data_IF_421143074650
#
_entry.id   IF_421143074650
#
_cell.length_a   1.000
_cell.length_b   1.000
_cell.length_c   1.000
_cell.angle_alpha   90.00
_cell.angle_beta   90.00
_cell.angle_gamma   90.00
#
_symmetry.space_group_name_H-M   'P 1'
#
loop_
_entity.id
_entity.type
_entity.pdbx_description
1 polymer ?
#
# COMPACT_ATOMS: atom_id res chain seq x y z
N UNK A 1 -20.05 14.32 -15.50
CA UNK A 1 -19.64 13.32 -14.73
C UNK A 1 -18.04 12.80 -14.72
N UNK A 2 -17.11 13.22 -16.11
CA UNK A 2 -15.83 12.67 -15.95
C UNK A 2 -14.98 13.63 -15.16
N UNK A 3 -15.21 14.88 -15.45
CA UNK A 3 -14.82 16.29 -14.87
C UNK A 3 -14.49 16.08 -13.54
N UNK A 4 -16.37 15.77 -12.27
CA UNK A 4 -15.97 15.55 -11.35
C UNK A 4 -15.55 14.16 -10.96
N UNK A 5 -15.44 13.13 -11.99
CA UNK A 5 -14.11 12.24 -11.15
C UNK A 5 -12.45 12.30 -11.18
N UNK A 6 -12.35 13.49 -12.30
CA UNK A 6 -11.10 13.95 -11.98
C UNK A 6 -11.02 14.96 -11.15
N UNK A 7 -11.46 15.80 -10.47
CA UNK A 7 -11.89 16.54 -9.64
C UNK A 7 -11.25 15.67 -8.33
N UNK A 8 -12.31 14.69 -7.76
CA UNK A 8 -12.14 13.48 -7.08
C UNK A 8 -11.27 12.38 -7.05
N UNK A 9 -10.37 12.00 -8.00
CA UNK A 9 -9.21 11.41 -8.36
C UNK A 9 -8.33 12.61 -8.03
N UNK A 10 -7.87 13.70 -8.17
CA UNK A 10 -6.84 14.38 -7.59
C UNK A 10 -6.52 14.85 -6.08
N UNK A 11 -8.36 14.98 -5.98
CA UNK A 11 -8.44 15.36 -4.44
C UNK A 11 -7.80 14.10 -3.65
N UNK A 12 -8.12 12.93 -4.08
CA UNK A 12 -7.60 11.79 -2.99
C UNK A 12 -5.98 11.73 -3.44
N UNK A 13 -5.19 11.73 -4.65
CA UNK A 13 -3.85 11.71 -5.01
C UNK A 13 -3.45 12.82 -4.68
N UNK A 14 -3.69 14.18 -3.85
CA UNK A 14 -3.23 15.40 -3.22
C UNK A 14 -1.88 14.83 -2.77
N UNK A 15 -0.85 15.91 -2.90
CA UNK A 15 0.12 15.47 -2.38
C UNK A 15 0.21 15.86 -0.86
N UNK A 16 1.19 15.17 0.48
CA UNK A 16 0.81 15.78 1.72
C UNK A 16 1.94 17.05 1.24
N UNK A 17 2.04 18.04 2.15
CA UNK A 17 2.59 19.13 2.16
C UNK A 17 3.93 19.35 2.80
N UNK A 18 4.22 18.09 3.94
CA UNK A 18 5.30 17.71 4.52
C UNK A 18 6.52 16.90 4.06
N UNK A 19 7.77 17.26 4.00
CA UNK A 19 8.76 16.37 3.22
C UNK A 19 8.75 15.35 3.66
N UNK A 20 8.72 15.18 5.53
CA UNK A 20 8.74 14.21 6.28
C UNK A 20 7.69 13.05 5.78
N UNK A 21 6.65 13.38 5.47
CA UNK A 21 5.31 11.87 5.39
C UNK A 21 5.66 11.33 4.14
N UNK A 22 5.80 10.31 4.08
CA UNK A 22 5.68 9.38 2.73
C UNK A 22 3.84 9.61 1.94
N UNK A 23 4.04 10.34 0.86
CA UNK A 23 2.66 10.54 -0.07
C UNK A 23 2.05 9.61 -0.06
N UNK A 24 2.82 8.12 -0.22
CA UNK A 24 2.19 7.01 -0.63
C UNK A 24 1.16 6.34 0.65
N UNK A 25 1.69 6.60 1.74
CA UNK A 25 0.64 5.78 2.85
C UNK A 25 -0.83 7.05 2.92
N UNK A 26 -0.43 8.82 3.19
CA UNK A 26 -1.27 9.27 2.68
C UNK A 26 -3.03 9.06 2.06
N UNK A 27 -1.86 8.66 0.80
CA UNK A 27 -2.93 8.03 -0.30
C UNK A 27 -3.60 7.12 -0.10
N UNK A 28 -2.77 5.90 0.68
CA UNK A 28 -3.28 4.87 0.73
C UNK A 28 -4.05 5.07 1.91
N UNK A 29 -3.75 5.31 2.59
CA UNK A 29 -4.92 5.81 4.01
C UNK A 29 -6.34 6.23 3.58
N UNK A 30 -5.86 7.53 2.48
CA UNK A 30 -7.66 8.28 2.81
C UNK A 30 -8.53 7.07 1.39
N UNK A 31 -7.80 6.51 0.77
CA UNK A 31 -8.49 5.23 0.04
C UNK A 31 -8.88 4.17 0.95
N UNK A 32 -8.41 3.70 2.00
CA UNK A 32 -8.91 2.61 3.11
C UNK A 32 -9.82 3.19 3.59
N UNK A 33 -10.18 4.28 4.30
CA UNK A 33 -10.73 5.14 4.89
C UNK A 33 -12.23 5.78 4.47
N UNK A 34 -12.03 5.43 2.69
CA UNK A 34 -13.51 5.39 1.90
C UNK A 34 -13.96 3.65 1.46
N UNK A 35 -13.10 3.03 1.36
CA UNK A 35 -13.16 1.47 1.05
C UNK A 35 -14.07 1.24 2.89
N UNK A 36 -13.38 1.70 4.10
CA UNK A 36 -13.99 1.15 4.94
C UNK A 36 -14.95 2.03 5.58
N UNK A 37 -15.40 3.33 4.68
CA UNK A 37 -16.86 3.86 5.22
C UNK A 37 -17.57 3.35 4.56
N UNK A 38 -17.77 2.73 3.20
CA UNK A 38 -18.44 2.69 2.23
C UNK A 38 -18.76 0.84 2.51
N UNK A 39 -17.68 -0.20 3.61
CA UNK A 39 -17.78 -0.82 4.27
C UNK A 39 -19.15 -0.74 5.58
N UNK A 40 -18.38 0.06 6.29
CA UNK A 40 -19.68 0.05 7.63
C UNK A 40 -21.17 0.70 7.07
N UNK A 41 -21.03 1.67 6.01
CA UNK A 41 -22.53 2.01 5.95
C UNK A 41 -23.29 0.59 5.13
N UNK A 42 -22.86 -0.01 4.44
CA UNK A 42 -23.59 -1.71 4.52
C UNK A 42 -23.73 -2.20 5.46
N UNK A 43 -22.87 -2.61 6.20
CA UNK A 43 -23.05 -3.18 7.38
C UNK A 43 -23.86 -2.50 8.44
N UNK A 44 -23.98 -1.10 8.82
CA UNK A 44 -24.96 -0.37 9.50
C UNK A 44 -26.57 -0.59 8.70
N UNK A 45 -26.63 -0.58 7.76
CA UNK A 45 -28.10 -1.13 7.09
C UNK A 45 -28.79 -2.35 7.22
N UNK A 46 -27.27 -3.45 6.96
CA UNK A 46 -27.71 -4.76 7.60
C UNK A 46 -28.02 -5.11 8.59
N UNK A 47 -27.06 -4.72 10.13
CA UNK A 47 -27.79 -4.27 11.25
C UNK A 47 -28.84 -3.56 11.80
N UNK A 48 -29.45 -2.58 11.21
CA UNK A 48 -30.56 -2.29 11.10
C UNK A 48 -31.53 -2.56 10.60
N UNK A 49 -31.48 -3.96 9.94
CA UNK A 49 -32.67 -4.66 8.98
C UNK A 49 -32.62 -5.59 10.36
N UNK A 50 -32.31 -5.56 10.88
CA UNK A 50 -32.09 -6.94 12.39
C UNK A 50 -32.60 -6.17 13.31
N UNK A 51 -33.41 -4.93 13.29
CA UNK A 51 -33.41 -4.02 14.40
C UNK A 51 -32.61 -3.98 15.53
N UNK A 52 -30.99 -3.84 15.38
CA UNK A 52 -30.62 -3.59 16.46
C UNK A 52 -29.78 -1.67 15.99
N UNK A 53 -30.54 -1.04 16.05
CA UNK A 53 -30.06 0.03 16.12
C UNK A 53 -29.21 1.20 16.92
N UNK A 54 -28.79 0.33 17.52
CA UNK A 54 -27.68 0.80 18.47
C UNK A 54 -26.27 0.72 17.95
N UNK A 55 -26.25 -0.81 17.43
CA UNK A 55 -25.21 -1.04 16.89
C UNK A 55 -24.71 -0.61 15.55
N UNK A 56 -26.31 -0.41 14.68
CA UNK A 56 -25.81 0.53 13.47
C UNK A 56 -25.59 2.18 13.68
N UNK A 57 -26.02 2.57 14.95
CA UNK A 57 -25.79 4.09 15.20
C UNK A 57 -23.85 3.96 15.68
N UNK A 58 -23.63 3.11 16.33
CA UNK A 58 -22.12 2.80 16.52
C UNK A 58 -20.98 2.93 15.43
N UNK A 59 -21.61 2.01 13.96
CA UNK A 59 -21.01 2.08 12.62
C UNK A 59 -21.08 3.53 12.19
N UNK A 60 -22.68 4.28 12.23
CA UNK A 60 -22.24 5.36 11.58
C UNK A 60 -21.57 6.40 12.29
N UNK A 61 -21.18 6.28 13.56
CA UNK A 61 -19.97 7.30 14.44
C UNK A 61 -18.96 6.63 13.82
N UNK A 62 -18.33 5.26 13.35
CA UNK A 62 -17.08 4.67 12.94
C UNK A 62 -16.92 5.51 11.88
N UNK A 63 -18.38 5.46 10.86
CA UNK A 63 -17.33 6.55 9.62
C UNK A 63 -17.39 8.07 9.89
N UNK A 64 -18.06 8.67 10.69
CA UNK A 64 -17.37 9.96 11.36
C UNK A 64 -16.00 9.98 11.82
N UNK A 65 -15.39 9.02 12.48
CA UNK A 65 -14.42 8.99 13.27
C UNK A 65 -13.23 8.72 11.71
N UNK A 66 -13.65 7.60 10.89
CA UNK A 66 -12.75 7.73 9.76
C UNK A 66 -12.18 8.78 8.80
N UNK A 67 -13.68 9.49 8.65
CA UNK A 67 -13.72 11.08 8.61
C UNK A 67 -12.52 11.76 8.75
N UNK A 68 -13.22 11.73 9.82
CA UNK A 68 -11.25 12.26 10.85
C UNK A 68 -10.13 11.67 10.68
N UNK A 69 -10.14 10.55 10.57
CA UNK A 69 -8.66 9.95 10.36
C UNK A 69 -8.17 10.48 8.57
N UNK A 70 -9.34 10.35 7.55
CA UNK A 70 -9.21 11.16 6.42
C UNK A 70 -8.59 12.60 6.48
N UNK A 71 -9.18 13.22 7.12
CA UNK A 71 -9.15 14.70 7.11
C UNK A 71 -7.25 15.01 7.75
N UNK A 72 -7.02 14.31 8.59
CA UNK A 72 -5.41 14.17 9.42
C UNK A 72 -4.50 13.77 8.41
N UNK A 73 -4.87 13.72 7.22
CA UNK A 73 -3.92 12.91 6.17
C UNK A 73 -3.91 14.68 5.16
N UNK A 74 -4.53 15.24 5.66
CA UNK A 74 -4.00 16.94 4.63
C UNK A 74 -3.86 17.53 5.83
N UNK A 75 -4.15 17.65 6.97
CA UNK A 75 -3.12 18.23 8.15
C UNK A 75 -1.68 17.91 8.30
N UNK A 76 -1.04 17.13 7.58
CA UNK A 76 0.19 16.65 7.92
C UNK A 76 0.22 16.21 9.38
N UNK A 77 -0.83 15.05 9.33
CA UNK A 77 -0.84 14.59 10.95
C UNK A 77 -1.38 12.32 10.21
N UNK A 78 -0.35 12.38 9.36
CA UNK A 78 -0.39 10.86 8.62
C UNK A 78 -0.56 9.74 9.42
N UNK A 79 0.48 9.92 10.22
CA UNK A 79 0.77 8.69 11.72
C UNK A 79 -0.11 8.66 12.58
N UNK A 80 -1.13 10.49 12.89
CA UNK A 80 -1.87 10.14 13.28
C UNK A 80 -3.63 9.85 13.10
N UNK A 81 -3.48 9.88 11.91
CA UNK A 81 -4.77 9.61 11.00
C UNK A 81 -4.67 8.09 10.58
N UNK A 82 -3.39 7.63 10.92
CA UNK A 82 -2.69 5.84 10.56
C UNK A 82 -3.42 5.01 12.01
N UNK A 83 -2.52 5.62 12.64
CA UNK A 83 -3.52 5.11 14.76
C UNK A 83 -4.98 5.59 14.28
N UNK A 84 -5.60 6.27 14.09
CA UNK A 84 -7.13 5.95 14.06
C UNK A 84 -7.61 5.24 13.65
N UNK A 85 -7.60 5.49 11.97
CA UNK A 85 -7.96 4.11 11.01
C UNK A 85 -7.84 2.85 11.90
N UNK A 86 -6.81 2.50 12.40
CA UNK A 86 -6.10 1.14 12.95
C UNK A 86 -6.86 0.96 14.29
N UNK A 87 -7.12 1.74 15.24
CA UNK A 87 -8.05 2.00 16.59
C UNK A 87 -9.74 1.88 16.06
N UNK A 88 -10.50 2.48 14.94
CA UNK A 88 -11.41 2.48 14.56
C UNK A 88 -11.72 1.04 14.20
N UNK A 89 -10.96 0.76 13.00
CA UNK A 89 -11.29 -0.76 12.27
C UNK A 89 -11.08 -2.12 13.43
N UNK A 90 -10.03 -1.71 14.52
CA UNK A 90 -10.20 -2.61 15.88
C UNK A 90 -11.08 -2.69 16.39
N UNK A 91 -11.86 -1.25 16.90
CA UNK A 91 -12.74 -1.59 18.26
C UNK A 91 -14.12 -1.68 17.38
N UNK A 92 -14.74 -1.27 16.19
CA UNK A 92 -15.68 -1.48 15.12
C UNK A 92 -16.08 -2.92 14.88
N UNK A 93 -14.86 -3.79 14.68
CA UNK A 93 -14.77 -4.51 14.09
C UNK A 93 -15.04 -5.95 15.18
N UNK A 94 -14.59 -5.67 16.43
CA UNK A 94 -14.90 -6.07 17.90
C UNK A 94 -15.93 -6.04 18.47
N UNK A 95 -16.17 -4.57 18.41
CA UNK A 95 -18.21 -5.04 18.70
C UNK A 95 -18.94 -5.32 17.60
N UNK A 96 -18.84 -5.32 16.99
CA UNK A 96 -19.27 -6.54 15.56
C UNK A 96 -19.09 -7.94 15.91
N UNK A 97 -18.21 -8.41 16.05
CA UNK A 97 -18.01 -9.93 16.76
C UNK A 97 -18.21 -10.38 17.96
N UNK A 98 -18.57 -9.42 18.79
CA UNK A 98 -18.92 -10.12 19.89
C UNK A 98 -20.74 -10.12 19.92
N UNK A 99 -21.30 -8.84 19.95
CA UNK A 99 -22.29 -8.60 19.94
C UNK A 99 -23.46 -9.58 18.29
N UNK A 100 -22.66 -9.50 17.37
CA UNK A 100 -23.21 -10.56 16.13
C UNK A 100 -22.96 -11.75 16.62
N UNK A 101 -21.65 -12.00 16.67
CA UNK A 101 -21.49 -13.74 17.15
C UNK A 101 -19.77 -13.57 15.87
N UNK A 102 -18.73 -14.54 16.36
CA UNK A 102 -17.66 -15.10 15.29
C UNK A 102 -18.55 -15.22 14.56
N UNK A 103 -19.28 -15.95 14.01
CA UNK A 103 -19.55 -17.34 12.93
C UNK A 103 -20.02 -15.89 11.32
N UNK A 104 -19.81 -14.91 11.89
CA UNK A 104 -20.37 -14.19 10.54
C UNK A 104 -19.26 -13.13 10.23
N UNK A 105 -17.46 -13.75 10.86
CA UNK A 105 -16.57 -12.96 9.97
C UNK A 105 -16.48 -11.83 9.98
N UNK A 106 -16.71 -10.71 10.98
CA UNK A 106 -16.45 -9.60 11.03
C UNK A 106 -14.92 -9.41 11.41
N UNK A 107 -14.57 -9.98 12.07
CA UNK A 107 -13.08 -9.71 12.58
C UNK A 107 -11.97 -9.94 11.55
N UNK A 108 -12.57 -10.30 10.39
CA UNK A 108 -11.58 -10.40 9.48
C UNK A 108 -11.08 -9.21 8.76
N UNK A 109 -11.86 -8.51 9.43
CA UNK A 109 -11.79 -6.76 9.27
C UNK A 109 -10.21 -6.07 10.08
N UNK A 110 -9.90 -6.81 11.11
CA UNK A 110 -8.88 -6.73 12.16
C UNK A 110 -7.68 -7.36 11.16
N UNK A 111 -7.64 -8.13 10.30
CA UNK A 111 -5.86 -8.74 9.43
C UNK A 111 -6.40 -7.31 8.69
N UNK A 112 -6.80 -6.71 8.31
CA UNK A 112 -6.67 -5.52 7.20
C UNK A 112 -5.32 -4.41 7.83
N UNK A 113 -5.91 -4.47 9.44
CA UNK A 113 -4.73 -3.45 9.95
C UNK A 113 -3.37 -4.08 9.72
N UNK A 114 -3.07 -5.41 10.14
CA UNK A 114 -1.45 -5.68 9.82
C UNK A 114 -0.71 -5.45 8.26
N UNK A 115 -1.97 -5.09 7.13
CA UNK A 115 -1.46 -4.96 6.15
C UNK A 115 -0.79 -3.38 6.22
N UNK A 116 -1.88 -2.66 6.86
CA UNK A 116 -1.93 -1.19 6.51
C UNK A 116 -0.40 -0.91 6.79
N UNK A 117 -0.08 -1.49 8.01
CA UNK A 117 0.73 -0.83 9.34
C UNK A 117 2.19 -1.40 8.34
N UNK A 118 2.40 -2.46 7.99
CA UNK A 118 3.56 -2.24 7.16
C UNK A 118 4.07 -1.67 5.97
N UNK A 119 2.91 -0.98 5.68
CA UNK A 119 2.91 0.19 4.57
C UNK A 119 3.95 1.73 4.88
N UNK A 120 3.76 1.57 6.13
CA UNK A 120 4.44 2.87 7.04
C UNK A 120 5.74 2.42 6.69
N UNK A 121 6.56 3.51 6.22
CA UNK A 121 7.83 3.32 5.88
C UNK A 121 8.79 3.69 7.51
N UNK A 122 8.37 3.60 8.34
CA UNK A 122 8.95 3.95 9.47
C UNK A 122 10.65 2.67 9.75
N UNK A 123 11.27 2.71 10.30
CA UNK A 123 12.70 2.25 10.24
C UNK A 123 12.13 0.91 11.36
N UNK A 124 11.56 1.65 12.28
CA UNK A 124 11.99 0.56 13.41
C UNK A 124 10.91 -1.18 13.01
N UNK A 125 11.42 -2.29 11.91
CA UNK A 125 10.99 -3.25 11.20
C UNK A 125 10.14 -3.86 12.93
N UNK A 126 11.20 -4.04 14.10
CA UNK A 126 10.50 -4.97 15.03
C UNK A 126 9.22 -3.97 16.07
N UNK A 127 8.85 -3.28 15.92
CA UNK A 127 7.53 -2.97 16.26
C UNK A 127 6.58 -3.24 15.52
N UNK A 128 6.69 -3.26 13.98
CA UNK A 128 5.45 -3.95 13.47
C UNK A 128 5.66 -5.63 13.50
N UNK A 129 6.44 -6.16 13.50
CA UNK A 129 6.65 -7.39 13.83
C UNK A 129 5.70 -7.98 15.08
N UNK A 130 6.09 -6.91 16.10
CA UNK A 130 5.72 -7.19 17.57
C UNK A 130 4.06 -6.59 17.28
N UNK A 131 3.69 -5.87 17.15
CA UNK A 131 2.05 -5.48 15.80
C UNK A 131 1.69 -6.73 15.65
N UNK A 132 2.22 -6.98 15.02
CA UNK A 132 1.54 -8.29 14.28
C UNK A 132 1.04 -9.51 14.76
N UNK A 133 2.22 -10.16 16.04
CA UNK A 133 1.77 -11.02 17.00
C UNK A 133 0.94 -10.89 17.77
N UNK A 134 0.87 -9.29 18.26
CA UNK A 134 -0.57 -8.86 19.51
C UNK A 134 -1.55 -8.94 18.74
N UNK A 135 -1.67 -8.48 16.99
CA UNK A 135 -3.03 -8.57 16.86
C UNK A 135 -3.18 -10.27 16.64
N UNK A 136 -2.36 -11.25 16.08
CA UNK A 136 -2.83 -12.65 16.10
C UNK A 136 -3.61 -12.79 17.59
N UNK A 137 -2.79 -12.80 18.52
CA UNK A 137 -2.66 -13.37 19.99
C UNK A 137 -4.53 -12.26 20.24
N UNK A 138 -4.67 -11.30 20.02
CA UNK A 138 -5.60 -10.43 20.35
C UNK A 138 -7.12 -11.07 19.30
N UNK A 139 -6.79 -11.95 18.04
CA UNK A 139 -7.78 -12.09 17.52
C UNK A 139 -8.09 -13.88 17.98
N UNK A 140 -6.90 -14.17 18.06
CA UNK A 140 -7.22 -16.02 19.23
C UNK A 140 -8.28 -15.56 20.50
N UNK A 141 -7.57 -14.84 21.31
CA UNK A 141 -8.22 -14.44 22.54
C UNK A 141 -10.34 -13.99 21.76
N UNK A 142 -10.48 -13.68 21.04
CA UNK A 142 -11.02 -12.94 20.79
C UNK A 142 -12.41 -14.07 19.92
N UNK A 143 -11.78 -14.71 19.23
CA UNK A 143 -12.47 -16.26 19.16
C UNK A 143 -13.47 -17.13 20.30
N UNK A 144 -12.34 -16.93 21.52
CA UNK A 144 -12.52 -17.50 22.92
C UNK A 144 -13.87 -16.99 23.25
N UNK A 145 -13.63 -15.76 23.18
CA UNK A 145 -14.94 -14.79 24.11
C UNK A 145 -16.21 -14.41 23.47
N UNK A 146 -16.01 -14.30 22.30
CA UNK A 146 -17.17 -13.87 21.24
C UNK A 146 -18.55 -14.80 21.67
N UNK A 147 -18.05 -16.02 21.95
CA UNK A 147 -20.06 -16.84 21.82
C UNK A 147 -20.07 -16.87 23.17
N UNK A 148 -19.54 -16.22 24.57
CA UNK A 148 -20.31 -16.17 25.85
C UNK A 148 -21.39 -14.32 25.46
N UNK A 149 -20.67 -13.60 24.79
CA UNK A 149 -21.43 -12.25 24.76
C UNK A 149 -22.70 -11.96 23.92
N UNK A 150 -22.94 -13.06 22.79
CA UNK A 150 -23.82 -12.86 21.98
C UNK A 150 -25.24 -12.00 22.29
N UNK A 151 -25.10 -11.06 21.76
CA UNK A 151 -26.54 -9.98 22.42
C UNK A 151 -27.23 -9.87 21.30
N UNK A 152 -27.16 -10.04 19.71
CA UNK A 152 -27.38 -10.18 19.09
C UNK A 152 -27.97 -11.48 17.67
N UNK A 153 -29.12 -11.94 18.55
CA UNK A 153 -30.16 -13.30 17.77
C UNK A 153 -30.20 -13.10 16.45
N UNK A 154 -29.32 -13.13 15.52
CA UNK A 154 -29.23 -13.49 14.03
C UNK A 154 -30.75 -14.87 13.70
N UNK A 155 -31.44 -14.23 13.42
CA UNK A 155 -32.83 -15.37 12.98
C UNK A 155 -31.63 -16.64 12.44
N UNK A 156 -32.14 -17.74 12.38
CA UNK A 156 -31.59 -19.04 11.71
C UNK A 156 -32.43 -18.99 10.53
N UNK A 157 -31.63 -19.79 9.81
CA UNK A 157 -31.85 -19.95 8.06
C UNK A 157 -31.27 -18.93 7.00
N UNK A 158 -32.11 -18.17 6.53
CA UNK A 158 -31.89 -17.50 5.06
C UNK A 158 -30.68 -16.39 5.60
N UNK A 159 -31.25 -15.60 6.52
CA UNK A 159 -30.94 -14.55 6.94
C UNK A 159 -29.22 -13.99 7.54
N UNK A 160 -28.79 -15.63 8.06
CA UNK A 160 -27.06 -15.62 8.23
C UNK A 160 -26.65 -15.78 7.21
N UNK A 161 -27.25 -16.55 6.72
CA UNK A 161 -26.21 -17.04 5.31
C UNK A 161 -26.21 -16.12 4.44
N UNK A 162 -27.22 -14.97 4.45
CA UNK A 162 -27.25 -13.98 4.15
C UNK A 162 -25.94 -12.71 4.21
N UNK A 163 -26.20 -12.86 5.51
CA UNK A 163 -25.35 -11.25 6.22
C UNK A 163 -23.85 -11.85 6.13
N UNK A 164 -23.30 -12.74 6.53
CA UNK A 164 -22.56 -14.51 6.25
C UNK A 164 -21.65 -13.63 4.71
N UNK A 165 -22.81 -14.18 4.01
CA UNK A 165 -21.75 -14.37 2.64
C UNK A 165 -21.47 -13.02 2.27
N UNK A 166 -22.60 -11.82 2.55
CA UNK A 166 -22.20 -10.66 1.76
C UNK A 166 -21.56 -9.60 2.85
N UNK A 167 -21.24 -10.33 4.12
CA UNK A 167 -19.39 -10.03 4.77
C UNK A 167 -18.58 -10.35 3.78
N UNK A 168 -18.73 -11.99 3.52
CA UNK A 168 -17.28 -12.03 3.02
C UNK A 168 -16.81 -11.94 1.90
N UNK A 169 -18.37 -11.61 0.99
CA UNK A 169 -18.18 -10.77 -0.38
C UNK A 169 -17.06 -9.65 -0.10
N UNK A 170 -17.69 -8.70 0.63
CA UNK A 170 -17.40 -7.07 1.31
C UNK A 170 -15.70 -7.14 1.40
N UNK A 171 -15.50 -7.96 2.44
CA UNK A 171 -14.11 -8.30 2.78
C UNK A 171 -13.43 -8.64 1.85
N UNK A 172 -13.37 -9.42 0.85
CA UNK A 172 -12.86 -10.16 -0.44
C UNK A 172 -12.90 -9.01 -1.26
N UNK A 173 -13.79 -7.82 -1.27
CA UNK A 173 -13.20 -6.78 -2.18
C UNK A 173 -12.77 -6.12 -1.61
N UNK A 174 -12.84 -5.66 -0.12
CA UNK A 174 -11.82 -4.77 0.35
C UNK A 174 -10.51 -4.98 0.55
N UNK A 175 -10.52 -6.35 0.65
CA UNK A 175 -8.88 -6.98 0.69
C UNK A 175 -8.02 -6.97 -1.05
N UNK A 176 -9.16 -7.16 -2.51
CA UNK A 176 -8.23 -7.14 -3.18
C UNK A 176 -8.60 -5.64 -3.37
N UNK A 177 -9.09 -4.81 -3.15
CA UNK A 177 -8.59 -3.23 -3.73
C UNK A 177 -7.59 -2.74 -2.74
N UNK A 178 -7.15 -2.98 -1.97
CA UNK A 178 -6.00 -2.80 -0.88
C UNK A 178 -4.81 -3.66 -1.58
N UNK A 179 -4.93 -4.43 -1.70
CA UNK A 179 -4.01 -5.31 -2.66
C UNK A 179 -3.84 -5.12 -3.64
N UNK A 180 -4.64 -4.76 -4.71
CA UNK A 180 -4.31 -4.01 -6.03
C UNK A 180 -3.46 -2.85 -5.61
N UNK A 181 -3.86 -1.84 -4.82
CA UNK A 181 -3.38 -0.73 -4.48
C UNK A 181 -1.81 -1.34 -4.33
N UNK A 182 -1.77 -2.22 -3.71
CA UNK A 182 -0.07 -2.18 -2.89
C UNK A 182 0.32 -2.94 -4.31
N UNK A 183 -0.07 -3.47 -4.88
CA UNK A 183 0.34 -4.47 -6.25
C UNK A 183 1.24 -3.14 -7.03
N UNK A 184 -0.22 -2.84 -7.63
CA UNK A 184 0.51 -1.11 -8.47
C UNK A 184 1.41 -0.19 -8.10
N UNK A 185 1.59 -0.01 -6.80
CA UNK A 185 2.88 0.69 -6.28
C UNK A 185 4.08 0.05 -6.40
N UNK A 186 3.83 -0.96 -5.50
CA UNK A 186 5.27 -1.81 -5.72
C UNK A 186 5.37 -1.67 -7.11
N UNK A 187 5.12 -2.18 -8.01
CA UNK A 187 5.34 -2.16 -9.44
C UNK A 187 6.41 -1.05 -9.91
N UNK A 188 5.54 -0.01 -10.03
CA UNK A 188 5.52 1.50 -9.86
C UNK A 188 7.28 1.44 -9.25
N UNK A 189 7.51 1.05 -7.77
CA UNK A 189 8.79 1.38 -7.12
C UNK A 189 9.78 1.09 -8.30
N UNK A 190 9.44 -0.51 -8.51
CA UNK A 190 10.30 -1.30 -9.20
C UNK A 190 10.98 -0.60 -10.38
N UNK A 191 9.82 -0.24 -10.93
CA UNK A 191 10.15 0.48 -12.65
C UNK A 191 10.52 1.60 -12.52
N UNK A 192 10.86 2.30 -11.56
CA UNK A 192 11.68 3.28 -11.24
C UNK A 192 12.70 2.90 -10.74
N UNK A 193 12.89 1.87 -9.88
CA UNK A 193 14.54 2.00 -9.59
C UNK A 193 15.32 1.01 -10.93
N UNK A 194 14.61 0.27 -11.60
CA UNK A 194 15.78 -0.22 -12.53
C UNK A 194 15.42 0.55 -13.40
N UNK A 195 14.86 1.57 -14.13
CA UNK A 195 15.33 2.64 -14.80
C UNK A 195 16.16 3.94 -14.63
N UNK A 196 16.12 4.10 -12.79
CA UNK A 196 17.60 4.95 -12.60
C UNK A 196 18.35 3.87 -12.80
N UNK A 197 18.44 2.52 -12.51
CA UNK A 197 19.72 1.59 -12.67
C UNK A 197 20.28 1.80 -14.09
N UNK A 198 19.60 1.74 -14.63
CA UNK A 198 19.85 1.95 -16.45
C UNK A 198 20.68 2.76 -16.73
N UNK A 199 19.85 4.24 -16.30
CA UNK A 199 20.30 5.54 -16.78
C UNK A 199 21.75 5.87 -15.83
N UNK A 200 21.88 5.54 -14.97
CA UNK A 200 23.43 5.39 -13.92
C UNK A 200 24.43 4.39 -14.85
N UNK A 201 24.53 3.14 -15.32
CA UNK A 201 24.85 2.10 -16.04
C UNK A 201 25.26 3.59 -17.40
N UNK A 202 24.08 3.27 -17.93
CA UNK A 202 24.45 5.11 -19.26
C UNK A 202 25.61 6.01 -18.90
N UNK A 203 25.46 6.29 -17.73
CA UNK A 203 26.10 7.34 -17.54
C UNK A 203 27.76 7.17 -17.08
N UNK A 204 27.52 5.84 -16.67
CA UNK A 204 29.24 5.43 -15.88
C UNK A 204 29.85 4.94 -17.03
N UNK A 205 29.15 4.01 -18.09
CA UNK A 205 29.95 3.75 -19.25
C UNK A 205 29.79 4.33 -20.62
N UNK A 206 29.45 5.78 -20.55
CA UNK A 206 29.25 6.46 -21.92
C UNK A 206 29.92 8.06 -21.47
N UNK A 207 30.66 8.77 -22.34
CA UNK A 207 30.75 10.29 -22.20
C UNK A 207 29.90 10.88 -22.58
N UNK A 208 29.35 11.93 -21.92
CA UNK A 208 28.03 12.69 -22.27
C UNK A 208 28.19 13.10 -23.26
N UNK A 209 29.24 14.04 -23.86
CA UNK A 209 28.78 14.69 -24.96
C UNK A 209 28.77 14.11 -26.55
N UNK A 210 29.78 12.74 -26.31
CA UNK A 210 29.74 12.09 -27.28
C UNK A 210 28.79 10.96 -27.68
N UNK A 211 28.40 10.15 -27.15
CA UNK A 211 27.41 9.09 -26.65
C UNK A 211 28.17 7.75 -26.55
N UNK A 212 29.69 7.70 -26.94
CA UNK A 212 30.26 7.16 -26.94
C UNK A 212 30.79 6.46 -25.98
N UNK A 213 31.28 4.63 -25.60
CA UNK A 213 32.56 4.36 -24.69
C UNK A 213 33.19 5.26 -24.01
N UNK A 214 32.96 5.51 -22.51
CA UNK A 214 33.98 6.83 -22.03
C UNK A 214 35.47 5.90 -21.59
N UNK A 215 36.36 6.55 -21.33
CA UNK A 215 37.70 6.22 -21.12
C UNK A 215 38.05 4.85 -20.48
N UNK A 216 36.82 4.78 -19.27
CA UNK A 216 37.16 3.81 -18.28
C UNK A 216 36.15 2.33 -18.47
N UNK A 217 35.11 2.57 -19.18
CA UNK A 217 34.40 1.18 -20.60
C UNK A 217 35.17 0.69 -21.06
N UNK A 218 35.68 1.41 -21.87
CA UNK A 218 36.53 0.98 -22.92
C UNK A 218 38.12 0.58 -22.51
N UNK A 219 38.42 0.77 -21.22
CA UNK A 219 39.52 -0.24 -20.38
C UNK A 219 39.17 -1.58 -19.84
N UNK A 220 38.02 -1.20 -19.47
CA UNK A 220 37.66 -2.81 -19.08
C UNK A 220 36.99 -3.94 -20.29
N UNK A 221 36.60 -3.13 -20.97
CA UNK A 221 36.14 -4.01 -22.56
C UNK A 221 37.48 -4.65 -22.80
N UNK A 222 38.64 -3.66 -23.24
CA UNK A 222 39.89 -4.29 -23.95
C UNK A 222 40.59 -5.54 -23.15
N UNK A 223 40.48 -5.14 -21.40
CA UNK A 223 41.08 -6.31 -20.79
C UNK A 223 40.21 -7.20 -21.30
N UNK A 224 39.23 -7.54 -21.17
CA UNK A 224 38.16 -8.56 -21.59
C UNK A 224 38.39 -9.36 -22.78
N UNK A 225 38.24 -8.31 -23.80
CA UNK A 225 38.93 -8.95 -25.08
C UNK A 225 40.71 -9.31 -25.54
N UNK A 226 41.55 -8.78 -24.53
CA UNK A 226 42.80 -9.45 -24.24
C UNK A 226 42.58 -10.77 -23.63
N UNK A 227 41.71 -10.97 -22.50
CA UNK A 227 41.58 -11.96 -21.62
C UNK A 227 41.39 -13.38 -22.51
N UNK A 228 40.00 -12.95 -23.56
CA UNK A 228 39.70 -13.86 -24.05
C UNK A 228 40.46 -14.28 -26.00
N UNK A 229 41.46 -13.26 -26.13
CA UNK A 229 42.48 -13.66 -27.17
C UNK A 229 43.66 -14.64 -26.30
N UNK A 230 44.30 -14.86 -24.99
CA UNK A 230 44.73 -15.46 -24.19
C UNK A 230 44.02 -16.67 -24.26
N UNK A 231 42.87 -16.94 -24.09
CA UNK A 231 42.17 -18.11 -23.68
C UNK A 231 42.15 -18.84 -25.19
N UNK A 232 41.42 -18.07 -26.31
CA UNK A 232 40.98 -18.95 -27.48
C UNK A 232 42.29 -19.00 -28.64
N UNK A 233 43.13 -17.81 -28.55
CA UNK A 233 43.75 -17.15 -30.02
C UNK A 233 43.52 -16.45 -30.68
N UNK A 234 41.78 -16.05 -30.39
CA UNK A 234 41.08 -14.94 -31.06
C UNK A 234 41.40 -13.81 -31.51
N UNK A 235 42.15 -13.16 -32.73
CA UNK A 235 42.57 -12.03 -32.87
C UNK A 235 41.62 -11.35 -32.92
N UNK A 236 42.33 -9.60 -32.53
CA UNK A 236 41.25 -8.47 -32.56
C UNK A 236 42.21 -7.42 -33.08
N UNK A 237 41.48 -6.40 -33.70
CA UNK A 237 42.36 -4.66 -34.09
C UNK A 237 41.60 -3.60 -33.06
N UNK A 238 42.81 -2.42 -32.99
CA UNK A 238 42.38 -1.51 -32.45
C UNK A 238 42.99 -0.64 -33.45
N UNK A 239 41.50 0.58 -33.30
CA UNK A 239 41.79 1.74 -34.39
C UNK A 239 41.98 3.01 -33.64
N UNK A 240 42.70 4.01 -33.33
CA UNK A 240 42.94 5.12 -32.81
C UNK A 240 42.62 6.10 -33.69
N UNK A 241 42.06 7.49 -33.36
CA UNK A 241 42.25 8.38 -34.23
C UNK A 241 41.81 9.94 -33.55
N UNK A 242 42.05 10.82 -34.08
CA UNK A 242 42.00 11.96 -33.37
C UNK A 242 41.88 13.29 -34.62
N UNK A 243 41.24 14.39 -33.96
CA UNK A 243 40.76 15.61 -34.70
C UNK A 243 41.60 16.24 -35.04
N UNK A 244 42.15 16.45 -36.10
CA UNK A 244 43.12 17.39 -36.42
C UNK A 244 42.64 18.88 -36.19
N UNK A 245 43.30 19.92 -36.10
CA UNK A 245 43.00 21.29 -35.89
C UNK A 245 41.84 21.63 -35.01
N UNK A 246 41.58 20.76 -34.22
CA UNK A 246 40.25 20.74 -33.16
C UNK A 246 40.53 22.55 -32.41
N UNK A 247 41.58 23.00 -31.60
CA UNK A 247 41.24 24.00 -31.00
C UNK A 247 40.72 25.53 -32.47
N UNK A 248 41.09 25.48 -33.97
CA UNK A 248 41.24 26.74 -34.42
C UNK A 248 39.65 26.59 -34.96
N UNK A 249 39.04 25.41 -34.96
CA UNK A 249 37.31 25.35 -35.20
C UNK A 249 36.91 25.81 -33.72
N UNK A 250 37.39 25.37 -32.51
CA UNK A 250 36.68 26.07 -31.21
C UNK A 250 37.12 27.37 -30.69
N UNK A 251 38.40 27.83 -30.81
CA UNK A 251 38.45 29.49 -31.32
C UNK A 251 37.82 30.64 -31.87
#
# INVERSE_FOLDING_TARGET
>A
MKEVINNFIEFLFTDVKDKNETKELAVLLRLTCLIFSVYYFIVAISIAFIQHYYLSLALVFAIGLLVGAFILTYENKTFLGLVLLNLVIIVFSTLLAINVGFEMDFHIAIFLNILIIYFNKSEHMHLKRFYTVFICTYLMVLTQFCDYYINVDVPWGFSRIFIRSLNMVLMACCIGCIAYSFCTKFNQAEDKLRSINENLERIANLDPLTQLSNRHHMNEYLKNVIFEHNRSGKTFTIAIGDIDFFKKVND
#
